data_IF_686754575915
#
_entry.id   IF_686754575915
#
_cell.length_a   1.000
_cell.length_b   1.000
_cell.length_c   1.000
_cell.angle_alpha   90.00
_cell.angle_beta   90.00
_cell.angle_gamma   90.00
#
_symmetry.space_group_name_H-M   'P 1'
#
loop_
_entity.id
_entity.type
_entity.pdbx_description
1 polymer ?
#
# COMPACT_ATOMS: atom_id res chain seq x y z
N UNK A 1 41.57 8.86 -16.89
CA UNK A 1 40.39 8.95 -15.39
C UNK A 1 39.11 10.00 -15.93
N UNK A 2 38.95 10.50 -16.68
CA UNK A 2 38.00 11.54 -16.91
C UNK A 2 36.76 10.64 -17.59
N UNK A 3 36.80 9.76 -18.10
CA UNK A 3 36.13 8.66 -18.62
C UNK A 3 34.86 7.91 -18.37
N UNK A 4 35.20 7.88 -17.25
CA UNK A 4 34.41 6.57 -16.09
C UNK A 4 33.83 7.13 -15.00
N UNK A 5 32.60 6.54 -15.11
CA UNK A 5 31.52 7.35 -14.25
C UNK A 5 32.40 6.94 -12.37
N UNK A 6 32.36 7.44 -11.13
CA UNK A 6 33.26 7.40 -10.32
C UNK A 6 32.08 5.93 -9.54
N UNK A 7 30.75 5.85 -9.57
CA UNK A 7 30.07 4.66 -9.89
C UNK A 7 30.66 3.33 -10.17
N UNK A 8 31.24 2.88 -11.43
CA UNK A 8 31.75 2.35 -12.07
C UNK A 8 33.29 2.06 -11.58
N UNK A 9 33.96 3.25 -11.20
CA UNK A 9 34.66 2.66 -10.34
C UNK A 9 34.91 1.91 -9.18
N UNK A 10 33.93 2.17 -8.04
CA UNK A 10 33.52 1.22 -7.10
C UNK A 10 33.08 0.02 -7.41
N UNK A 11 32.12 -0.26 -8.25
CA UNK A 11 31.22 -1.79 -8.93
C UNK A 11 32.29 -2.69 -9.49
N UNK A 12 33.07 -2.01 -10.53
CA UNK A 12 33.71 -2.71 -11.57
C UNK A 12 35.05 -2.68 -11.27
N UNK A 13 35.63 -3.13 -10.04
CA UNK A 13 37.61 -2.92 -9.54
C UNK A 13 38.45 -3.96 -10.74
N UNK A 14 37.71 -5.20 -10.91
CA UNK A 14 38.82 -5.88 -11.76
C UNK A 14 38.55 -5.67 -12.94
N UNK A 15 37.61 -4.99 -13.64
CA UNK A 15 37.66 -4.07 -15.21
C UNK A 15 38.16 -3.09 -15.04
N UNK A 16 38.76 -2.28 -14.39
CA UNK A 16 39.57 -1.24 -13.90
C UNK A 16 40.94 -1.60 -14.36
N UNK A 17 41.43 -2.56 -13.54
CA UNK A 17 42.40 -2.97 -12.87
C UNK A 17 43.21 -3.78 -14.48
N UNK A 18 42.23 -4.00 -15.24
CA UNK A 18 42.72 -5.08 -16.33
C UNK A 18 42.85 -3.71 -17.11
N UNK A 19 42.35 -3.05 -17.55
CA UNK A 19 42.18 -1.68 -18.33
C UNK A 19 43.40 -1.35 -18.02
N UNK A 20 43.34 -0.68 -17.00
CA UNK A 20 44.87 -0.51 -16.59
C UNK A 20 46.46 -1.01 -16.61
N UNK A 21 46.34 -2.31 -16.49
CA UNK A 21 46.97 -3.01 -16.87
C UNK A 21 47.39 -2.99 -18.23
N UNK A 22 46.73 -3.17 -19.13
CA UNK A 22 46.91 -2.64 -20.11
C UNK A 22 47.73 -1.56 -21.10
N UNK A 23 47.10 -0.42 -20.57
CA UNK A 23 47.88 0.42 -20.67
C UNK A 23 48.89 1.36 -20.19
N UNK A 24 49.49 0.48 -18.85
CA UNK A 24 50.72 1.20 -18.24
C UNK A 24 51.18 -0.22 -19.00
N UNK A 25 51.04 -0.90 -18.95
CA UNK A 25 52.00 -2.16 -19.65
C UNK A 25 52.70 -1.42 -21.34
N UNK A 26 51.79 -0.89 -21.93
CA UNK A 26 51.93 -0.42 -23.43
C UNK A 26 53.12 0.61 -23.35
N UNK A 27 52.96 1.43 -22.25
CA UNK A 27 53.63 2.47 -21.92
C UNK A 27 54.93 2.29 -21.57
N UNK A 28 55.19 0.97 -21.19
CA UNK A 28 56.52 0.85 -20.14
C UNK A 28 57.13 -0.17 -20.58
N UNK A 29 56.60 -0.85 -21.86
CA UNK A 29 57.50 -1.75 -23.07
C UNK A 29 58.82 -1.09 -23.32
N UNK A 30 59.00 0.46 -23.55
CA UNK A 30 59.91 0.98 -24.50
C UNK A 30 61.51 1.03 -22.75
N UNK A 31 60.57 0.84 -21.60
CA UNK A 31 61.64 1.15 -20.68
C UNK A 31 61.88 -0.76 -20.48
N UNK A 32 61.39 -1.64 -20.82
CA UNK A 32 62.07 -3.08 -20.77
C UNK A 32 61.32 -3.49 -18.92
N UNK A 33 60.39 -2.41 -18.61
CA UNK A 33 59.54 -3.03 -16.92
C UNK A 33 58.19 -4.05 -17.79
N UNK A 34 57.99 -4.65 -17.44
CA UNK A 34 56.78 -5.74 -17.45
C UNK A 34 55.93 -5.28 -16.36
N UNK A 35 54.74 -5.11 -16.29
CA UNK A 35 54.13 -4.67 -14.77
C UNK A 35 53.06 -6.13 -15.20
N UNK A 36 53.14 -7.08 -14.38
CA UNK A 36 52.34 -7.88 -13.53
C UNK A 36 50.75 -7.62 -12.65
N UNK A 37 50.80 -6.60 -12.18
CA UNK A 37 49.61 -6.10 -11.64
C UNK A 37 49.13 -4.90 -11.71
N UNK A 38 48.25 -3.88 -11.14
CA UNK A 38 47.73 -2.72 -11.29
C UNK A 38 46.56 -2.65 -10.20
N UNK A 39 46.27 -2.51 -8.81
CA UNK A 39 45.42 -1.94 -8.25
C UNK A 39 45.11 -0.73 -7.73
N UNK A 40 43.96 -0.36 -8.11
CA UNK A 40 43.79 1.10 -7.53
C UNK A 40 43.48 0.72 -5.78
N UNK A 41 44.15 1.50 -5.57
CA UNK A 41 44.03 1.44 -3.64
C UNK A 41 43.17 2.06 -3.21
N UNK A 42 43.47 4.03 -2.56
CA UNK A 42 42.60 4.72 -2.36
C UNK A 42 42.10 6.03 -3.26
N UNK A 43 40.56 6.23 -3.77
CA UNK A 43 40.31 7.03 -4.18
C UNK A 43 39.64 8.27 -3.30
N UNK A 44 40.46 9.56 -3.15
CA UNK A 44 39.86 10.28 -2.28
C UNK A 44 38.73 11.32 -2.70
N UNK A 45 37.49 10.76 -2.46
CA UNK A 45 36.03 11.84 -2.64
C UNK A 45 35.83 12.71 -1.62
N UNK A 46 35.52 14.03 -2.18
CA UNK A 46 35.27 14.92 -1.39
C UNK A 46 34.37 15.37 -0.55
N UNK A 47 34.35 15.41 0.54
CA UNK A 47 33.53 15.33 1.77
C UNK A 47 31.63 15.64 1.28
N UNK A 48 31.41 16.70 0.75
CA UNK A 48 30.25 17.29 0.19
C UNK A 48 29.72 16.38 -1.32
N UNK A 49 30.55 15.84 -1.88
CA UNK A 49 30.01 14.50 -3.05
C UNK A 49 30.08 13.30 -2.22
N UNK A 50 30.77 12.94 -1.16
CA UNK A 50 30.30 11.41 -0.28
C UNK A 50 28.79 12.17 0.45
N UNK A 51 28.61 12.86 0.75
CA UNK A 51 27.35 13.02 1.11
C UNK A 51 26.29 12.94 0.71
N UNK A 52 26.19 13.93 -0.68
CA UNK A 52 25.59 13.82 -1.40
C UNK A 52 25.02 12.21 -2.49
N UNK A 53 26.40 11.39 -2.49
CA UNK A 53 26.14 9.93 -2.79
C UNK A 53 25.33 9.00 -1.80
N UNK A 54 25.93 9.25 -0.63
CA UNK A 54 25.18 8.59 0.31
C UNK A 54 23.68 9.22 0.96
N UNK A 55 23.02 10.20 1.00
CA UNK A 55 21.55 10.80 0.39
C UNK A 55 20.64 9.95 -0.91
N UNK A 56 21.52 10.03 -1.94
CA UNK A 56 21.12 9.57 -3.17
C UNK A 56 20.62 7.90 -3.13
N UNK A 57 22.06 7.27 -2.70
CA UNK A 57 21.78 6.14 -2.24
C UNK A 57 20.65 5.61 -1.57
N UNK A 58 20.49 6.29 0.11
CA UNK A 58 19.51 5.81 0.53
C UNK A 58 18.38 6.17 0.11
N UNK A 59 17.87 7.53 -0.46
CA UNK A 59 16.77 7.32 -0.95
C UNK A 59 16.49 6.33 -2.44
N UNK A 60 17.33 5.77 -3.19
CA UNK A 60 17.44 4.73 -4.12
C UNK A 60 16.72 3.41 -3.13
N UNK A 61 17.73 3.19 -2.03
CA UNK A 61 17.35 1.85 -1.57
C UNK A 61 15.66 2.37 -0.55
N UNK A 62 15.81 2.96 -0.63
CA UNK A 62 14.14 3.49 0.34
C UNK A 62 13.29 3.59 -0.98
N UNK A 63 13.34 3.72 -1.70
CA UNK A 63 12.31 3.77 -3.14
C UNK A 63 12.16 2.40 -3.78
N UNK A 64 13.29 1.45 -3.54
CA UNK A 64 13.67 -0.04 -3.95
C UNK A 64 12.64 -1.22 -3.20
N UNK A 65 12.88 -0.68 -1.77
CA UNK A 65 12.16 -1.17 -0.48
C UNK A 65 10.59 -0.99 -0.56
N UNK A 66 10.41 0.42 -1.12
CA UNK A 66 8.90 0.57 -1.00
C UNK A 66 8.44 -0.70 -2.10
N UNK A 67 8.81 -0.40 -3.31
CA UNK A 67 8.30 -1.24 -4.47
C UNK A 67 8.05 -2.43 -3.94
N UNK A 68 9.38 -3.13 -3.82
CA UNK A 68 9.71 -4.49 -3.57
C UNK A 68 8.55 -5.03 -1.89
N UNK A 69 7.97 -4.14 -1.42
CA UNK A 69 7.09 -4.43 -0.42
C UNK A 69 5.97 -4.21 -0.89
N UNK A 70 5.28 -3.39 -1.40
CA UNK A 70 4.21 -3.40 -2.59
C UNK A 70 4.02 -4.39 -3.37
N UNK A 71 4.96 -4.64 -4.22
CA UNK A 71 4.51 -6.11 -4.88
C UNK A 71 4.74 -7.25 -4.37
N UNK A 72 5.54 -7.65 -3.05
CA UNK A 72 5.81 -8.55 -1.82
C UNK A 72 3.85 -8.35 -1.12
N UNK A 73 3.38 -7.61 -0.85
CA UNK A 73 1.80 -7.46 -0.39
C UNK A 73 0.95 -8.14 -1.49
N UNK A 74 1.14 -7.63 -2.71
CA UNK A 74 0.20 -7.64 -4.05
C UNK A 74 0.25 -9.32 -4.23
N UNK A 75 1.83 -9.49 -4.44
CA UNK A 75 1.59 -11.40 -4.40
C UNK A 75 1.35 -12.23 -3.60
N UNK A 76 1.18 -11.72 -1.90
CA UNK A 76 0.69 -12.65 -1.05
C UNK A 76 -0.95 -11.95 -0.98
N UNK A 77 -1.23 -11.33 -0.97
CA UNK A 77 -2.80 -11.00 -1.61
C UNK A 77 -4.06 -12.05 -2.26
N UNK A 78 -2.65 -11.70 -3.52
CA UNK A 78 -3.55 -12.89 -4.82
C UNK A 78 -3.34 -14.13 -4.44
N UNK A 79 -2.22 -14.52 -3.95
CA UNK A 79 -2.12 -15.87 -3.15
C UNK A 79 -3.12 -16.43 -2.11
N UNK A 80 -3.48 -15.42 -1.53
CA UNK A 80 -4.57 -15.48 -0.37
C UNK A 80 -5.90 -15.88 -1.00
N UNK A 81 -6.13 -14.44 -1.67
CA UNK A 81 -7.63 -14.85 -3.10
C UNK A 81 -7.45 -16.16 -3.49
N UNK A 82 -6.25 -16.74 -4.36
CA UNK A 82 -6.72 -17.68 -4.88
C UNK A 82 -6.76 -19.45 -3.56
N UNK A 83 -6.43 -18.86 -2.66
CA UNK A 83 -6.49 -19.86 -1.39
C UNK A 83 -8.22 -19.71 -0.83
N UNK A 84 -8.39 -18.77 -1.06
CA UNK A 84 -9.61 -18.75 -0.45
C UNK A 84 -10.72 -19.51 -1.57
N UNK A 85 -10.82 -18.65 -2.93
CA UNK A 85 -11.54 -19.57 -4.43
C UNK A 85 -11.18 -21.14 -3.76
N UNK A 86 -10.17 -21.79 -3.37
CA UNK A 86 -10.16 -22.75 -3.13
C UNK A 86 -11.05 -23.38 -1.86
N UNK A 87 -11.22 -22.66 -1.09
CA UNK A 87 -11.40 -22.83 -0.10
C UNK A 87 -13.28 -22.38 0.31
N UNK A 88 -13.54 -22.35 -1.34
CA UNK A 88 -14.94 -22.33 -1.19
C UNK A 88 -15.87 -23.33 -0.55
N UNK A 89 -15.63 -24.36 -0.42
CA UNK A 89 -16.52 -25.71 0.17
C UNK A 89 -16.53 -25.72 1.77
N UNK A 90 -17.82 -25.45 2.36
CA UNK A 90 -18.24 -25.13 3.80
C UNK A 90 -16.93 -26.58 4.37
N UNK A 91 -16.87 -27.34 4.14
CA UNK A 91 -15.95 -28.97 4.30
C UNK A 91 -14.42 -28.52 4.61
N UNK A 92 -14.06 -27.57 3.54
CA UNK A 92 -12.51 -27.07 3.37
C UNK A 92 -12.56 -25.90 4.90
N UNK A 93 -13.19 -24.98 4.88
CA UNK A 93 -13.60 -24.10 6.33
C UNK A 93 -13.67 -24.51 7.16
N UNK A 94 -14.31 -25.89 7.20
CA UNK A 94 -14.36 -26.48 9.02
C UNK A 94 -13.18 -27.39 9.13
N UNK A 95 -12.58 -27.93 7.86
CA UNK A 95 -11.29 -28.62 8.00
C UNK A 95 -9.91 -27.35 8.66
N UNK A 96 -9.83 -26.61 7.94
CA UNK A 96 -9.35 -24.80 8.24
C UNK A 96 -9.42 -24.77 9.83
N UNK A 97 -10.54 -24.71 9.53
CA UNK A 97 -10.80 -24.13 11.33
C UNK A 97 -10.43 -25.47 12.51
N UNK A 98 -10.48 -26.72 12.37
CA UNK A 98 -10.08 -27.75 13.06
C UNK A 98 -8.25 -27.58 13.12
N UNK A 99 -7.44 -27.25 11.72
CA UNK A 99 -5.66 -27.15 11.79
C UNK A 99 -5.81 -25.88 12.94
N UNK A 100 -6.16 -25.13 12.83
CA UNK A 100 -5.94 -23.71 13.74
C UNK A 100 -6.42 -24.02 14.90
N UNK A 101 -7.67 -24.56 15.19
CA UNK A 101 -7.85 -25.08 16.65
C UNK A 101 -6.25 -25.68 17.08
N UNK A 102 -5.99 -26.75 15.91
CA UNK A 102 -4.92 -27.54 16.40
C UNK A 102 -3.16 -26.72 16.74
N UNK A 103 -2.91 -25.65 15.72
CA UNK A 103 -1.95 -25.07 16.04
C UNK A 103 -1.98 -24.17 17.67
N UNK A 104 -3.27 -23.77 17.84
CA UNK A 104 -3.53 -22.92 18.58
C UNK A 104 -3.22 -23.97 20.19
N UNK A 105 -4.14 -25.03 20.23
CA UNK A 105 -3.79 -26.01 21.45
C UNK A 105 -2.66 -26.31 22.00
N UNK A 106 -1.73 -25.94 20.37
CA UNK A 106 0.04 -26.53 20.86
C UNK A 106 0.60 -25.55 21.44
N UNK A 107 -0.15 -24.35 21.97
CA UNK A 107 0.43 -23.18 22.74
C UNK A 107 -0.20 -22.75 23.74
N UNK A 108 -0.81 -23.47 24.33
CA UNK A 108 -1.25 -23.60 25.83
C UNK A 108 -2.53 -22.30 26.36
N UNK A 109 -3.09 -22.15 25.59
CA UNK A 109 -4.05 -20.80 25.52
C UNK A 109 -5.42 -21.84 26.25
N UNK A 110 -5.77 -21.48 27.13
CA UNK A 110 -6.60 -22.22 27.81
C UNK A 110 -8.32 -21.92 27.66
N UNK A 111 -8.67 -20.45 26.71
CA UNK A 111 -9.97 -20.34 25.92
C UNK A 111 -9.91 -19.42 25.12
N UNK A 112 -11.01 -20.48 24.55
CA UNK A 112 -11.29 -20.62 22.97
C UNK A 112 -12.56 -19.86 22.80
N UNK A 113 -12.22 -18.60 22.52
CA UNK A 113 -13.25 -17.48 21.48
C UNK A 113 -13.93 -18.18 20.16
N UNK A 114 -15.01 -19.32 19.85
CA UNK A 114 -15.21 -19.42 19.25
C UNK A 114 -16.80 -19.08 17.99
N UNK A 115 -16.44 -18.00 17.35
CA UNK A 115 -17.63 -17.42 16.74
C UNK A 115 -18.59 -18.26 15.59
N UNK A 116 -19.36 -18.57 16.80
CA UNK A 116 -20.43 -20.05 15.54
C UNK A 116 -21.39 -19.42 15.07
N UNK A 117 -22.26 -19.24 14.23
CA UNK A 117 -23.20 -18.63 13.16
C UNK A 117 -24.40 -19.19 13.89
N UNK A 118 -25.25 -17.82 14.38
CA UNK A 118 -26.24 -17.95 14.94
C UNK A 118 -27.32 -18.67 14.42
N UNK A 119 -27.32 -19.23 13.34
CA UNK A 119 -28.03 -20.38 12.39
C UNK A 119 -28.41 -21.38 13.15
N UNK A 120 -26.99 -21.62 13.87
CA UNK A 120 -27.09 -23.21 14.34
C UNK A 120 -27.77 -23.24 15.60
N UNK A 121 -28.13 -22.49 15.96
CA UNK A 121 -28.79 -21.55 17.20
C UNK A 121 -29.81 -21.47 16.95
N UNK A 122 -30.80 -20.69 15.72
CA UNK A 122 -31.91 -20.67 15.20
C UNK A 122 -32.92 -21.31 15.76
N UNK A 123 -33.10 -22.88 15.64
CA UNK A 123 -34.04 -23.97 15.94
C UNK A 123 -33.93 -23.70 17.28
N UNK A 124 -32.82 -23.48 18.33
CA UNK A 124 -33.07 -23.76 19.93
C UNK A 124 -33.51 -22.59 20.08
N UNK A 125 -33.49 -21.22 19.24
CA UNK A 125 -33.67 -20.05 19.69
C UNK A 125 -35.38 -19.53 18.83
N UNK A 126 -35.99 -19.93 18.00
CA UNK A 126 -37.10 -20.23 17.72
C UNK A 126 -37.93 -20.91 18.51
N UNK A 127 -37.79 -22.08 18.82
CA UNK A 127 -38.49 -22.90 20.26
C UNK A 127 -38.71 -22.34 21.28
N UNK A 128 -38.15 -21.38 21.69
CA UNK A 128 -38.33 -20.35 22.96
C UNK A 128 -38.69 -19.29 22.85
N UNK A 129 -38.61 -18.44 22.08
CA UNK A 129 -39.64 -17.81 21.23
C UNK A 129 -40.83 -17.59 20.42
N UNK A 130 -41.57 -19.01 20.60
CA UNK A 130 -42.63 -19.04 20.63
C UNK A 130 -44.09 -18.31 21.07
N UNK A 131 -43.40 -17.49 22.49
CA UNK A 131 -44.70 -16.67 23.23
C UNK A 131 -43.51 -14.96 23.21
N UNK A 132 -44.06 -14.66 22.74
CA UNK A 132 -43.70 -12.76 22.93
C UNK A 132 -42.78 -12.64 22.26
N UNK A 133 -42.66 -12.21 21.35
CA UNK A 133 -41.74 -10.81 20.68
C UNK A 133 -42.09 -10.03 19.05
N UNK A 134 -42.43 -10.87 18.53
CA UNK A 134 -42.29 -10.34 17.25
C UNK A 134 -43.01 -9.20 16.82
N UNK A 135 -43.98 -8.84 17.17
CA UNK A 135 -44.86 -7.20 16.90
C UNK A 135 -44.01 -6.08 17.56
N UNK A 136 -43.18 -5.90 18.10
CA UNK A 136 -42.75 -4.18 18.97
C UNK A 136 -41.51 -4.10 18.24
N UNK A 137 -40.55 -4.89 17.80
CA UNK A 137 -39.48 -4.25 16.88
C UNK A 137 -39.56 -3.63 15.60
N UNK A 138 -40.32 -4.15 14.93
CA UNK A 138 -40.39 -3.41 13.65
C UNK A 138 -41.38 -2.09 13.73
N UNK A 139 -42.13 -1.92 14.32
CA UNK A 139 -42.86 -0.36 14.84
C UNK A 139 -41.85 0.24 15.55
N UNK A 140 -41.18 -0.18 16.13
CA UNK A 140 -39.56 0.59 16.62
C UNK A 140 -38.78 0.96 15.34
N UNK A 141 -38.45 -0.01 14.59
CA UNK A 141 -37.62 0.44 13.45
C UNK A 141 -38.17 1.08 12.58
N UNK A 142 -39.64 1.35 12.48
CA UNK A 142 -40.30 2.38 11.35
C UNK A 142 -40.44 3.73 12.03
N UNK A 143 -40.26 3.91 13.23
CA UNK A 143 -40.83 4.83 13.77
C UNK A 143 -39.48 5.88 14.03
N UNK A 144 -38.05 5.58 14.07
CA UNK A 144 -37.18 5.52 13.96
C UNK A 144 -36.67 6.40 12.74
N UNK A 145 -36.85 5.48 11.90
CA UNK A 145 -36.80 6.35 10.54
C UNK A 145 -37.56 7.23 9.41
N UNK A 146 -38.84 7.51 10.27
CA UNK A 146 -39.63 8.45 10.30
C UNK A 146 -38.98 9.30 10.91
N UNK A 147 -38.30 9.21 11.91
CA UNK A 147 -37.65 10.44 12.60
C UNK A 147 -35.87 11.26 12.19
N UNK A 148 -35.49 10.19 11.31
CA UNK A 148 -34.18 9.87 11.10
C UNK A 148 -34.31 10.56 9.50
N UNK A 149 -35.49 10.61 8.78
CA UNK A 149 -35.65 11.38 7.72
C UNK A 149 -36.24 12.54 7.98
N UNK A 150 -37.27 13.17 8.60
CA UNK A 150 -37.58 14.14 9.32
C UNK A 150 -36.31 15.08 9.64
N UNK A 151 -35.44 14.46 10.37
CA UNK A 151 -33.95 16.03 10.48
C UNK A 151 -33.52 15.95 9.15
N UNK A 152 -33.29 14.82 8.85
CA UNK A 152 -32.68 14.41 6.97
C UNK A 152 -33.19 16.11 6.87
N UNK A 153 -34.32 15.92 6.09
CA UNK A 153 -35.64 17.06 5.77
C UNK A 153 -35.07 18.46 6.21
N UNK A 154 -35.38 18.78 7.53
CA UNK A 154 -34.85 19.77 8.17
C UNK A 154 -33.64 20.55 8.26
N UNK A 155 -32.78 19.47 8.12
CA UNK A 155 -31.17 20.05 7.79
C UNK A 155 -30.90 20.34 6.44
N UNK A 156 -31.45 19.69 5.49
CA UNK A 156 -31.34 20.42 4.02
C UNK A 156 -32.19 21.20 3.76
N UNK A 157 -33.40 21.89 4.31
CA UNK A 157 -34.33 22.97 4.41
C UNK A 157 -33.42 24.30 4.80
N UNK A 158 -32.75 24.19 6.29
CA UNK A 158 -32.12 25.07 6.54
C UNK A 158 -30.73 25.26 5.79
N UNK A 159 -29.95 24.22 5.36
CA UNK A 159 -29.06 24.52 4.60
C UNK A 159 -28.73 25.35 3.37
N UNK A 160 -30.40 24.92 2.81
CA UNK A 160 -31.06 25.66 1.51
C UNK A 160 -31.21 26.92 1.74
N UNK A 161 -31.70 27.24 2.75
CA UNK A 161 -31.84 28.35 3.13
C UNK A 161 -30.90 29.43 3.91
N UNK A 162 -29.66 28.76 4.02
CA UNK A 162 -28.25 29.53 4.65
C UNK A 162 -27.49 30.02 2.99
N UNK A 163 -27.56 28.74 2.01
CA UNK A 163 -27.15 29.09 0.79
C UNK A 163 -27.66 30.09 0.12
N UNK A 164 -29.35 30.01 0.22
CA UNK A 164 -30.31 31.32 -0.90
C UNK A 164 -29.86 33.07 0.12
N UNK A 165 -29.42 32.75 1.17
CA UNK A 165 -29.14 34.50 2.00
C UNK A 165 -28.17 34.54 1.57
N UNK A 166 -26.88 33.78 1.44
CA UNK A 166 -25.55 34.34 0.39
C UNK A 166 -25.50 33.87 -0.62
N UNK A 167 -25.88 33.77 -1.37
CA UNK A 167 -26.39 33.97 -2.78
C UNK A 167 -27.00 35.40 -3.05
N UNK A 168 -27.79 35.71 -2.41
CA UNK A 168 -28.46 37.37 -2.41
C UNK A 168 -27.55 38.05 -1.95
N UNK A 169 -26.50 37.84 -1.51
CA UNK A 169 -25.16 39.22 -1.06
C UNK A 169 -24.33 39.26 -2.44
N UNK A 170 -23.97 38.60 -2.84
CA UNK A 170 -23.14 38.28 -4.54
C UNK A 170 -23.66 38.70 -5.18
N UNK A 171 -23.80 39.86 -5.78
CA UNK A 171 -24.33 40.95 -6.94
C UNK A 171 -23.27 41.35 -7.61
N UNK A 172 -22.59 40.55 -8.51
CA UNK A 172 -21.31 41.15 -9.81
C UNK A 172 -22.28 41.51 -11.25
N UNK A 173 -21.22 42.86 -11.58
CA UNK A 173 -22.17 43.71 -11.95
C UNK A 173 -21.51 43.20 -13.79
N UNK A 174 -22.56 43.08 -14.69
CA UNK A 174 -23.06 42.07 -15.96
C UNK A 174 -22.03 43.27 -16.94
N UNK A 175 -21.27 42.33 -17.91
CA UNK A 175 -20.76 42.68 -18.89
C UNK A 175 -20.43 41.22 -19.88
N UNK A 176 -21.13 41.54 -20.84
CA UNK A 176 -20.69 40.51 -22.37
C UNK A 176 -20.41 40.96 -23.11
N UNK A 177 -19.40 40.28 -24.09
CA UNK A 177 -19.30 40.46 -25.10
C UNK A 177 -20.23 39.44 -26.13
N UNK A 178 -20.50 40.19 -27.02
CA UNK A 178 -21.42 39.38 -28.43
C UNK A 178 -21.06 38.29 -28.59
N UNK A 179 -21.94 37.00 -29.12
CA UNK A 179 -22.03 35.75 -30.03
C UNK A 179 -22.04 36.94 -31.62
N UNK A 180 -20.68 36.46 -32.24
CA UNK A 180 -20.30 36.05 -33.76
C UNK A 180 -20.94 34.48 -33.85
N UNK A 181 -21.75 34.27 -34.88
CA UNK A 181 -22.14 33.34 -35.39
C UNK A 181 -21.83 33.34 -36.56
N UNK A 182 -20.89 32.95 -37.41
CA UNK A 182 -20.75 32.36 -38.53
C UNK A 182 -19.60 31.26 -38.89
N UNK A 183 -19.66 30.21 -40.05
CA UNK A 183 -18.80 29.65 -40.65
C UNK A 183 -18.90 27.72 -39.67
#
# INVERSE_FOLDING_TARGET
LGQKDLDELLINREEINEELQTIIDEQTDPWGVKVSVVEVKDVEIPQQMQRAMARQAESERERRAKIIAAEGEYQASQRLRQAADRLESPTALQLRLFQTMGEIAVNQNSTIILPVPIDLFKPFLESQNGASGSYGEEVRAARLKEEEEQEAERLYEEAVGEAKREVSSEEVPAEMPDGEASR
#
